data_IF_230712710462
#
_entry.id   IF_230712710462
#
_cell.length_a   1.000
_cell.length_b   1.000
_cell.length_c   1.000
_cell.angle_alpha   90.00
_cell.angle_beta   90.00
_cell.angle_gamma   90.00
#
_symmetry.space_group_name_H-M   'P 1'
#
loop_
_entity.id
_entity.type
_entity.pdbx_description
1 polymer ?
#
# COMPACT_ATOMS: atom_id res chain seq x y z
N UNK A 1 5.22 -44.19 15.35
CA UNK A 1 3.87 -43.78 14.50
C UNK A 1 3.88 -42.02 14.23
N UNK A 2 3.74 -41.73 13.05
CA UNK A 2 3.51 -40.24 12.48
C UNK A 2 2.49 -39.54 12.93
N UNK A 3 2.16 -38.47 13.64
CA UNK A 3 1.14 -37.41 14.80
C UNK A 3 0.29 -37.18 13.19
N UNK A 4 -1.17 -37.32 12.98
CA UNK A 4 -1.84 -36.65 11.94
C UNK A 4 -1.74 -35.03 11.83
N UNK A 5 -1.59 -34.54 10.44
CA UNK A 5 -1.24 -33.11 10.76
C UNK A 5 -2.80 -32.28 11.05
N UNK A 6 -3.24 -31.04 11.19
CA UNK A 6 -3.52 -30.17 11.90
C UNK A 6 -4.66 -30.15 10.40
N UNK A 7 -6.12 -30.14 10.83
CA UNK A 7 -7.11 -30.17 9.84
C UNK A 7 -7.17 -28.67 8.99
N UNK A 8 -6.10 -27.74 8.89
CA UNK A 8 -6.02 -26.56 8.33
C UNK A 8 -7.00 -26.30 6.50
N UNK A 9 -7.08 -27.35 6.04
CA UNK A 9 -7.59 -27.41 4.48
C UNK A 9 -9.15 -27.23 4.53
N UNK A 10 -10.18 -27.25 5.26
CA UNK A 10 -11.64 -27.24 5.63
C UNK A 10 -12.02 -25.99 5.99
N UNK A 11 -11.44 -24.82 6.38
CA UNK A 11 -11.61 -23.81 6.34
C UNK A 11 -11.37 -22.93 5.18
N UNK A 12 -10.11 -23.16 5.05
CA UNK A 12 -9.94 -22.94 3.66
C UNK A 12 -10.93 -22.90 2.48
N UNK A 13 -11.66 -23.92 2.21
CA UNK A 13 -12.67 -24.31 1.06
C UNK A 13 -13.86 -23.53 1.00
N UNK A 14 -13.93 -23.42 2.67
CA UNK A 14 -15.53 -22.78 2.78
C UNK A 14 -15.66 -21.57 2.71
N UNK A 15 -14.36 -20.87 2.88
CA UNK A 15 -14.60 -19.55 2.75
C UNK A 15 -14.05 -18.95 1.08
N UNK A 16 -13.19 -19.87 0.51
CA UNK A 16 -13.37 -20.38 -1.13
C UNK A 16 -14.43 -20.00 -1.93
N UNK A 17 -15.40 -21.00 -1.36
CA UNK A 17 -16.87 -20.73 -1.52
C UNK A 17 -18.08 -19.72 -1.66
N UNK A 18 -17.67 -19.08 -0.45
CA UNK A 18 -18.54 -17.96 0.18
C UNK A 18 -17.76 -16.66 -0.73
N UNK A 19 -16.63 -16.77 -1.18
CA UNK A 19 -15.61 -15.83 -2.10
C UNK A 19 -16.08 -15.89 -3.55
N UNK A 20 -16.22 -17.41 -4.20
CA UNK A 20 -16.91 -17.68 -5.37
C UNK A 20 -18.44 -17.23 -6.05
N UNK A 21 -19.02 -17.51 -4.60
CA UNK A 21 -20.55 -16.76 -4.41
C UNK A 21 -20.87 -15.39 -4.37
N UNK A 22 -20.13 -14.80 -3.91
CA UNK A 22 -20.01 -13.14 -4.08
C UNK A 22 -19.42 -12.51 -5.61
N UNK A 23 -18.46 -12.99 -5.90
CA UNK A 23 -18.12 -12.49 -6.61
C UNK A 23 -19.04 -12.96 -7.89
N UNK A 24 -20.03 -13.75 -8.32
CA UNK A 24 -20.91 -13.98 -9.08
C UNK A 24 -21.91 -13.03 -8.92
N UNK A 25 -22.28 -12.83 -7.74
CA UNK A 25 -23.41 -11.81 -6.98
C UNK A 25 -23.17 -10.36 -7.87
N UNK A 26 -21.66 -9.89 -7.86
CA UNK A 26 -21.50 -8.56 -8.03
C UNK A 26 -21.38 -8.99 -9.75
N UNK A 27 -20.83 -9.79 -10.28
CA UNK A 27 -20.71 -9.55 -11.83
C UNK A 27 -22.40 -9.77 -12.32
N UNK A 28 -23.18 -10.96 -12.03
CA UNK A 28 -24.69 -10.57 -12.18
C UNK A 28 -25.46 -8.91 -12.24
N UNK A 29 -24.92 -8.56 -10.71
CA UNK A 29 -25.51 -7.07 -10.87
C UNK A 29 -25.18 -6.04 -11.95
N UNK A 30 -24.02 -5.63 -12.33
CA UNK A 30 -23.58 -5.33 -13.31
C UNK A 30 -23.93 -5.34 -14.53
N UNK A 31 -24.03 -7.04 -14.77
CA UNK A 31 -24.92 -7.16 -16.17
C UNK A 31 -26.02 -7.19 -15.86
N UNK A 32 -26.92 -6.60 -14.85
CA UNK A 32 -28.20 -6.61 -14.75
C UNK A 32 -28.54 -4.93 -14.79
N UNK A 33 -27.73 -4.68 -14.11
CA UNK A 33 -27.95 -3.23 -14.48
C UNK A 33 -27.61 -2.45 -15.92
N UNK A 34 -26.45 -2.99 -16.66
CA UNK A 34 -26.36 -3.19 -17.75
C UNK A 34 -27.65 -3.39 -18.82
N UNK A 35 -28.05 -4.61 -18.91
CA UNK A 35 -29.56 -4.99 -19.10
C UNK A 35 -30.19 -4.31 -19.10
N UNK A 36 -30.87 -3.88 -17.71
CA UNK A 36 -31.80 -3.15 -17.23
C UNK A 36 -31.97 -1.94 -18.05
N UNK A 37 -31.02 -1.16 -18.31
CA UNK A 37 -31.14 0.14 -18.88
C UNK A 37 -30.74 1.06 -17.60
N UNK A 38 -30.77 1.84 -17.56
CA UNK A 38 -30.49 3.47 -16.69
C UNK A 38 -31.04 4.79 -17.48
N UNK A 39 -31.83 5.19 -16.53
CA UNK A 39 -32.63 6.88 -16.96
C UNK A 39 -30.96 7.15 -17.11
N UNK A 40 -31.54 7.66 -18.32
CA UNK A 40 -30.18 8.71 -18.89
C UNK A 40 -30.07 10.06 -18.14
N UNK A 41 -30.64 11.01 -17.13
CA UNK A 41 -30.62 11.71 -16.51
C UNK A 41 -30.59 13.17 -17.25
N UNK A 42 -31.13 12.98 -18.48
CA UNK A 42 -31.01 14.15 -19.48
C UNK A 42 -31.41 15.29 -18.77
N UNK A 43 -32.27 15.52 -17.27
CA UNK A 43 -32.59 16.63 -16.24
C UNK A 43 -31.39 17.03 -15.84
N UNK A 44 -30.23 16.64 -15.71
CA UNK A 44 -28.84 16.82 -15.14
C UNK A 44 -27.83 17.69 -15.70
N UNK A 45 -27.31 18.67 -15.54
CA UNK A 45 -26.31 19.34 -16.54
C UNK A 45 -24.99 18.69 -16.38
N UNK A 46 -24.75 17.33 -15.37
CA UNK A 46 -23.60 16.49 -15.37
C UNK A 46 -24.03 15.93 -16.89
N UNK A 47 -25.13 15.02 -17.39
CA UNK A 47 -24.87 14.21 -18.31
C UNK A 47 -25.28 15.32 -19.36
N UNK A 48 -25.41 16.57 -19.59
CA UNK A 48 -25.18 17.26 -20.71
C UNK A 48 -23.81 17.49 -21.74
N UNK A 49 -22.92 17.24 -20.38
CA UNK A 49 -20.93 17.63 -20.83
C UNK A 49 -20.67 16.03 -21.47
N UNK A 50 -20.10 15.59 -22.31
CA UNK A 50 -19.15 14.96 -22.82
C UNK A 50 -19.00 13.94 -21.93
N UNK A 51 -18.75 12.18 -21.88
CA UNK A 51 -18.31 11.31 -21.49
C UNK A 51 -16.76 11.27 -20.85
N UNK A 52 -16.28 12.00 -21.60
CA UNK A 52 -14.84 12.10 -21.42
C UNK A 52 -14.75 13.07 -20.20
N UNK A 53 -15.11 14.50 -19.81
CA UNK A 53 -15.23 15.56 -18.87
C UNK A 53 -15.90 14.26 -17.57
N UNK A 54 -16.94 13.72 -17.73
CA UNK A 54 -17.67 13.16 -16.80
C UNK A 54 -16.40 12.52 -16.03
N UNK A 55 -16.11 11.91 -16.95
CA UNK A 55 -14.90 10.71 -16.28
C UNK A 55 -13.95 11.55 -15.69
N UNK A 56 -12.91 12.59 -16.17
CA UNK A 56 -12.10 13.69 -15.28
C UNK A 56 -12.83 13.93 -14.02
N UNK A 57 -13.85 14.53 -14.28
CA UNK A 57 -14.86 14.67 -12.90
C UNK A 57 -14.76 13.50 -12.23
N UNK A 58 -15.17 12.46 -12.44
CA UNK A 58 -15.45 11.51 -11.78
C UNK A 58 -14.18 10.63 -11.24
N UNK A 59 -12.98 10.62 -11.63
CA UNK A 59 -11.67 10.47 -11.21
C UNK A 59 -11.44 11.35 -10.19
N UNK A 60 -11.22 12.53 -10.16
CA UNK A 60 -11.32 13.10 -8.97
C UNK A 60 -12.18 13.72 -7.96
N UNK A 61 -13.36 13.14 -8.04
CA UNK A 61 -14.17 12.86 -7.09
C UNK A 61 -14.01 12.00 -5.89
N UNK A 62 -13.40 10.78 -7.16
CA UNK A 62 -13.61 8.93 -6.51
C UNK A 62 -11.97 9.22 -6.04
N UNK A 63 -11.09 10.20 -6.20
CA UNK A 63 -9.56 10.01 -5.60
C UNK A 63 -9.51 10.03 -4.10
N UNK A 64 -8.50 9.54 -3.66
CA UNK A 64 -8.33 9.43 -2.44
C UNK A 64 -7.46 11.07 -1.76
N UNK A 65 -8.57 11.41 -0.90
CA UNK A 65 -8.55 12.74 -0.15
C UNK A 65 -7.98 12.82 1.61
N UNK A 66 -7.55 13.98 1.95
CA UNK A 66 -7.28 13.85 3.54
C UNK A 66 -8.44 13.80 4.53
N UNK A 67 -8.39 12.96 4.89
CA UNK A 67 -9.90 12.74 6.62
C UNK A 67 -9.51 13.93 7.57
N UNK A 68 -10.60 14.00 7.70
CA UNK A 68 -10.36 15.29 8.93
C UNK A 68 -10.17 14.28 10.66
N UNK A 69 -9.93 13.65 10.32
CA UNK A 69 -9.26 12.80 11.60
C UNK A 69 -7.43 12.89 11.20
N UNK A 70 -7.24 13.92 12.17
CA UNK A 70 -5.66 14.14 12.53
C UNK A 70 -5.10 12.69 12.87
N UNK A 71 -3.55 12.37 12.23
CA UNK A 71 -2.55 11.23 12.83
C UNK A 71 -2.01 11.76 14.05
N UNK A 72 -2.10 11.29 15.09
CA UNK A 72 -0.65 11.65 15.82
C UNK A 72 0.07 11.75 15.03
N UNK A 73 1.00 12.91 15.44
CA UNK A 73 3.15 12.57 15.13
C UNK A 73 3.71 11.78 15.98
N UNK A 74 3.01 11.25 16.73
CA UNK A 74 3.66 10.01 17.28
C UNK A 74 3.19 8.68 17.22
N UNK A 75 2.23 8.27 16.26
CA UNK A 75 1.96 7.33 16.01
C UNK A 75 2.67 6.55 14.85
N UNK A 76 3.31 5.28 14.97
CA UNK A 76 3.92 4.77 14.13
C UNK A 76 3.50 4.76 12.66
N UNK A 77 2.97 4.94 12.15
CA UNK A 77 1.92 5.16 11.11
C UNK A 77 1.83 6.73 10.50
N UNK A 78 2.46 7.36 11.48
CA UNK A 78 2.27 9.07 11.00
C UNK A 78 3.30 9.29 9.72
N UNK A 79 2.91 10.06 8.95
CA UNK A 79 3.72 10.11 8.02
C UNK A 79 3.32 11.65 7.33
N UNK A 80 4.42 12.85 6.60
CA UNK A 80 4.21 13.78 6.56
C UNK A 80 3.26 14.06 4.88
N UNK A 81 3.45 13.23 4.45
CA UNK A 81 2.47 12.64 2.96
C UNK A 81 0.93 12.67 3.32
N UNK A 82 0.88 12.13 4.51
CA UNK A 82 -0.26 11.72 5.12
C UNK A 82 -0.94 11.75 6.26
N UNK A 83 -0.48 13.40 6.69
CA UNK A 83 -0.89 13.60 8.27
C UNK A 83 -2.41 13.50 8.78
N UNK A 84 -3.11 13.04 8.32
CA UNK A 84 -4.63 12.35 8.81
C UNK A 84 -5.21 11.03 7.71
N UNK A 85 -6.08 10.25 8.37
CA UNK A 85 -6.69 9.51 8.09
C UNK A 85 -7.28 9.85 6.08
N UNK A 86 -6.78 9.13 5.19
CA UNK A 86 -7.24 9.07 4.09
C UNK A 86 -8.41 8.47 3.61
N UNK A 87 -9.65 9.05 2.80
CA UNK A 87 -10.62 8.86 2.06
C UNK A 87 -11.41 8.44 1.03
N UNK A 88 -11.87 7.87 0.01
CA UNK A 88 -12.28 7.92 -1.14
C UNK A 88 -14.05 8.39 -0.65
N UNK A 89 -14.53 9.21 -1.01
CA UNK A 89 -16.21 9.55 -0.64
C UNK A 89 -16.82 8.90 -1.68
N UNK A 90 -17.92 8.10 -1.34
CA UNK A 90 -18.20 6.80 -1.84
C UNK A 90 -19.83 7.29 -2.39
N UNK A 91 -20.19 8.71 -1.87
CA UNK A 91 -21.53 9.21 -2.17
C UNK A 91 -22.25 9.33 -3.15
N UNK A 92 -21.28 9.68 -3.99
CA UNK A 92 -21.36 9.52 -5.53
C UNK A 92 -22.36 8.69 -6.29
N UNK A 93 -21.50 7.19 -5.87
CA UNK A 93 -21.86 5.93 -6.58
C UNK A 93 -23.28 5.63 -5.56
N UNK A 94 -24.12 6.08 -5.02
CA UNK A 94 -25.18 6.30 -4.15
C UNK A 94 -26.52 7.14 -4.99
N UNK A 95 -25.72 8.26 -6.05
CA UNK A 95 -26.69 9.03 -6.47
C UNK A 95 -27.63 8.42 -7.40
N UNK A 96 -27.24 7.59 -8.78
CA UNK A 96 -28.10 7.03 -9.76
C UNK A 96 -27.13 5.96 -9.89
N UNK A 97 -28.04 4.73 -10.85
CA UNK A 97 -27.64 3.85 -11.39
C UNK A 97 -26.68 4.24 -12.74
N UNK A 98 -27.17 5.36 -13.20
CA UNK A 98 -26.09 5.64 -14.78
C UNK A 98 -24.54 6.33 -13.90
N UNK A 99 -24.62 6.54 -12.89
CA UNK A 99 -23.38 7.61 -12.66
C UNK A 99 -22.56 6.39 -11.98
N UNK A 100 -23.14 5.56 -11.15
CA UNK A 100 -22.35 3.61 -10.66
C UNK A 100 -21.71 2.95 -11.74
N UNK A 101 -22.77 2.90 -13.04
CA UNK A 101 -22.04 2.20 -14.21
C UNK A 101 -21.25 2.45 -14.62
N UNK A 102 -20.95 4.13 -14.87
CA UNK A 102 -19.49 5.16 -15.16
C UNK A 102 -18.73 5.00 -14.41
N UNK A 103 -19.00 4.56 -13.54
CA UNK A 103 -17.73 4.65 -11.78
C UNK A 103 -17.29 4.28 -10.92
N UNK A 104 -18.14 2.67 -10.76
CA UNK A 104 -18.15 1.63 -9.99
C UNK A 104 -16.36 1.18 -9.71
N UNK A 105 -16.02 1.36 -11.02
CA UNK A 105 -14.59 1.01 -10.95
C UNK A 105 -13.29 2.07 -10.24
N UNK A 106 -13.68 2.94 -10.84
CA UNK A 106 -13.17 4.06 -10.28
C UNK A 106 -12.70 4.00 -8.05
N UNK A 107 -13.13 3.57 -7.41
CA UNK A 107 -12.49 3.53 -6.44
C UNK A 107 -11.77 2.64 -6.24
N UNK A 108 -11.70 1.28 -6.98
CA UNK A 108 -10.97 0.33 -6.35
C UNK A 108 -9.43 0.87 -7.41
N UNK A 109 -9.99 1.74 -8.72
CA UNK A 109 -8.23 1.82 -9.46
C UNK A 109 -7.79 3.14 -8.57
N UNK A 110 -8.32 4.20 -8.10
CA UNK A 110 -8.20 5.47 -7.36
C UNK A 110 -6.89 5.13 -6.04
N UNK A 111 -7.79 3.83 -5.35
CA UNK A 111 -7.01 3.96 -3.95
C UNK A 111 -5.48 3.59 -4.39
N UNK A 112 -4.79 4.03 -3.28
CA UNK A 112 -3.12 3.62 -2.91
C UNK A 112 -3.13 2.43 -1.64
N UNK A 113 -3.51 1.33 -2.04
CA UNK A 113 -3.49 0.17 -0.63
C UNK A 113 -2.50 0.10 -0.15
N UNK A 114 -2.33 0.19 1.26
CA UNK A 114 -1.56 0.29 1.79
C UNK A 114 -1.52 -1.12 2.87
N UNK A 115 0.00 -1.73 2.88
CA UNK A 115 0.26 -3.16 3.51
C UNK A 115 0.91 -2.53 4.60
N UNK A 116 0.41 -2.65 5.94
CA UNK A 116 1.43 -3.14 6.81
C UNK A 116 2.23 -3.91 7.31
N UNK A 117 3.27 -4.20 7.00
CA UNK A 117 3.97 -5.82 6.99
C UNK A 117 4.91 -5.78 8.59
N UNK A 118 4.08 -6.52 9.56
CA UNK A 118 5.04 -6.98 10.75
C UNK A 118 3.70 -6.63 11.67
N UNK A 119 4.10 -6.41 13.28
CA UNK A 119 3.54 -6.55 14.40
C UNK A 119 2.61 -5.18 14.41
N UNK A 120 1.20 -5.75 15.07
CA UNK A 120 -0.24 -4.93 14.61
C UNK A 120 0.40 -3.68 15.31
N UNK A 121 1.26 -3.59 16.40
CA UNK A 121 1.07 -1.89 16.74
C UNK A 121 2.08 -0.79 15.98
N UNK A 122 2.19 -1.37 14.47
CA UNK A 122 2.95 -0.73 13.54
C UNK A 122 2.09 -0.72 12.61
N UNK A 123 0.73 -0.46 12.54
CA UNK A 123 0.12 -0.41 11.83
C UNK A 123 -0.96 0.14 11.75
N UNK A 124 -1.21 1.10 10.64
CA UNK A 124 -2.49 1.83 10.94
C UNK A 124 -3.98 1.07 11.22
N UNK A 125 -4.59 1.79 12.08
CA UNK A 125 -6.16 1.20 12.28
C UNK A 125 -7.41 1.32 10.63
N UNK A 126 -6.70 2.18 10.16
CA UNK A 126 -7.52 2.16 8.56
C UNK A 126 -6.40 1.66 7.74
N UNK A 127 -6.75 0.20 7.32
CA UNK A 127 -5.77 -0.08 6.10
C UNK A 127 -6.18 0.09 4.53
N UNK A 128 -7.38 0.46 4.23
CA UNK A 128 -8.35 1.06 3.41
C UNK A 128 -8.69 3.05 3.10
N UNK A 129 -8.45 3.39 2.32
CA UNK A 129 -8.66 4.77 2.71
C UNK A 129 -10.10 4.80 1.80
N UNK A 130 -11.34 4.45 2.63
CA UNK A 130 -12.69 4.46 2.57
C UNK A 130 -13.47 5.26 3.95
N UNK A 131 -14.38 6.04 3.26
CA UNK A 131 -15.31 6.57 4.46
C UNK A 131 -15.91 5.88 5.17
N UNK A 132 -16.48 6.18 6.16
CA UNK A 132 -17.39 4.97 6.80
C UNK A 132 -18.31 4.38 5.99
N UNK A 133 -18.80 3.71 6.64
CA UNK A 133 -19.93 2.26 5.43
C UNK A 133 -19.51 1.75 4.60
N UNK A 134 -18.75 2.16 3.67
CA UNK A 134 -18.18 1.65 2.68
C UNK A 134 -18.27 0.20 2.92
N UNK A 135 -18.64 -0.59 1.81
CA UNK A 135 -18.11 -2.37 2.10
C UNK A 135 -17.18 -2.77 1.34
N UNK A 136 -16.32 -2.69 1.93
CA UNK A 136 -14.38 -3.18 1.07
C UNK A 136 -15.24 -4.83 0.49
N UNK A 137 -16.28 -5.30 1.01
CA UNK A 137 -16.00 -6.60 0.21
C UNK A 137 -16.70 -6.16 -0.85
N UNK A 138 -17.40 -5.25 -1.58
CA UNK A 138 -18.02 -5.29 -2.60
C UNK A 138 -17.06 -4.24 -3.96
N UNK A 139 -16.11 -3.45 -3.02
CA UNK A 139 -14.95 -2.48 -3.53
C UNK A 139 -13.47 -3.29 -4.14
N UNK A 140 -13.53 -4.13 -3.25
CA UNK A 140 -12.83 -5.42 -3.56
C UNK A 140 -12.61 -6.81 -3.20
N UNK A 141 -13.80 -7.02 -4.36
CA UNK A 141 -14.25 -8.61 -4.33
C UNK A 141 -12.73 -9.41 -4.58
N UNK A 142 -12.43 -10.56 -3.68
CA UNK A 142 -11.52 -11.20 -3.63
C UNK A 142 -11.42 -12.43 -4.17
N UNK A 143 -11.03 -12.07 -5.55
CA UNK A 143 -10.91 -13.28 -6.97
C UNK A 143 -10.17 -13.75 -7.22
N UNK A 144 -10.20 -15.67 -7.03
CA UNK A 144 -9.05 -16.44 -7.31
C UNK A 144 -8.80 -16.86 -8.95
N UNK A 145 -10.17 -15.81 -10.01
CA UNK A 145 -10.13 -16.16 -11.31
C UNK A 145 -9.30 -15.52 -11.88
N UNK A 146 -8.14 -15.65 -12.96
CA UNK A 146 -7.14 -15.50 -13.65
C UNK A 146 -7.86 -14.78 -14.58
N UNK A 147 -8.91 -15.06 -15.10
CA UNK A 147 -9.89 -14.70 -16.45
C UNK A 147 -10.40 -12.96 -15.46
N UNK A 148 -10.83 -13.24 -14.17
CA UNK A 148 -11.05 -11.70 -13.78
C UNK A 148 -10.25 -10.68 -13.16
N UNK A 149 -8.51 -11.28 -12.96
CA UNK A 149 -7.67 -10.46 -13.00
C UNK A 149 -7.69 -9.79 -14.42
N UNK A 150 -7.54 -10.38 -15.40
CA UNK A 150 -7.31 -9.41 -16.94
C UNK A 150 -8.37 -8.93 -16.60
N UNK A 151 -9.48 -8.62 -15.79
CA UNK A 151 -10.62 -7.77 -15.57
C UNK A 151 -10.57 -6.53 -14.90
N UNK A 152 -9.49 -6.71 -14.06
CA UNK A 152 -8.81 -5.79 -12.98
C UNK A 152 -8.43 -4.94 -13.45
N UNK A 153 -9.16 -3.63 -13.86
CA UNK A 153 -8.13 -2.46 -14.25
C UNK A 153 -6.84 -2.23 -13.17
N UNK A 154 -5.68 -1.80 -13.56
CA UNK A 154 -4.59 -2.27 -12.53
C UNK A 154 -4.28 -1.21 -11.77
N UNK A 155 -4.39 -1.06 -10.68
CA UNK A 155 -3.92 0.27 -9.61
C UNK A 155 -2.59 0.91 -10.24
N UNK A 156 -2.62 1.66 -10.04
CA UNK A 156 -0.90 2.38 -10.88
C UNK A 156 0.17 2.20 -8.92
N UNK A 157 -0.06 1.64 -8.07
CA UNK A 157 0.85 1.39 -6.89
C UNK A 157 0.49 0.80 -5.58
N UNK A 158 0.44 -0.24 -4.93
CA UNK A 158 0.96 -0.74 -3.83
C UNK A 158 2.04 -0.08 -3.10
N UNK A 159 1.20 0.38 -1.47
CA UNK A 159 2.03 0.32 -0.69
C UNK A 159 2.93 -0.17 0.64
N UNK A 160 3.50 -0.77 0.84
CA UNK A 160 4.08 -1.94 1.71
C UNK A 160 5.10 -0.87 2.50
N UNK A 161 4.59 -1.10 3.69
CA UNK A 161 5.28 -0.53 5.29
C UNK A 161 5.56 -1.76 5.60
N UNK A 162 7.13 -1.62 5.87
CA UNK A 162 7.60 -3.45 6.22
C UNK A 162 8.47 -3.14 7.07
N UNK A 163 8.12 -4.00 8.73
CA UNK A 163 9.34 -3.90 9.35
C UNK A 163 10.36 -5.26 8.97
N UNK A 164 11.52 -4.91 9.24
CA UNK A 164 12.41 -5.80 8.45
C UNK A 164 12.97 -6.95 9.24
N UNK A 165 12.03 -7.35 10.24
CA UNK A 165 12.00 -8.98 10.84
C UNK A 165 11.19 -9.64 9.70
N UNK A 166 10.43 -8.99 9.08
CA UNK A 166 8.98 -9.55 8.07
C UNK A 166 9.41 -9.80 7.09
N UNK A 167 10.50 -8.80 6.51
CA UNK A 167 10.66 -9.17 5.44
C UNK A 167 12.17 -10.22 4.91
N UNK A 168 12.96 -10.19 6.02
CA UNK A 168 13.77 -11.30 6.50
C UNK A 168 13.38 -12.61 6.31
N UNK A 169 12.10 -12.77 6.58
CA UNK A 169 11.12 -13.69 6.70
C UNK A 169 10.42 -14.35 5.23
N UNK A 170 10.33 -13.80 4.55
CA UNK A 170 9.84 -14.24 3.32
C UNK A 170 8.31 -13.45 3.12
N UNK A 171 7.92 -12.83 4.78
CA UNK A 171 6.60 -11.91 4.34
C UNK A 171 5.91 -11.08 3.59
N UNK A 172 6.83 -10.51 2.94
CA UNK A 172 6.31 -9.91 1.41
C UNK A 172 5.79 -10.74 0.44
N UNK A 173 6.45 -11.77 0.09
CA UNK A 173 5.24 -12.40 -1.07
C UNK A 173 4.35 -12.66 -0.66
N UNK A 174 4.33 -13.47 0.71
CA UNK A 174 2.55 -13.39 0.97
C UNK A 174 1.73 -12.29 1.15
N UNK A 175 2.29 -11.35 1.77
CA UNK A 175 1.30 -10.13 1.61
C UNK A 175 0.84 -9.17 0.66
N UNK A 176 1.85 -9.29 -1.05
CA UNK A 176 1.70 -8.92 -1.84
C UNK A 176 1.15 -10.32 -2.28
N UNK A 177 1.41 -11.28 -2.39
CA UNK A 177 0.28 -12.33 -3.68
C UNK A 177 -1.81 -12.14 -3.00
N UNK A 178 -1.45 -11.75 -1.75
CA UNK A 178 -3.09 -11.34 -1.11
C UNK A 178 -3.37 -10.28 -1.55
N UNK A 179 -2.57 -8.72 -1.48
CA UNK A 179 -2.78 -8.25 -2.27
C UNK A 179 -3.13 -7.69 -3.67
N UNK A 180 -2.39 -8.46 -4.26
CA UNK A 180 -2.29 -8.69 -6.01
C UNK A 180 -3.49 -8.98 -6.40
N UNK A 181 -4.33 -10.20 -5.76
CA UNK A 181 -5.93 -10.60 -5.83
C UNK A 181 -6.61 -9.28 -5.99
N UNK A 182 -6.55 -8.40 -5.48
CA UNK A 182 -7.20 -7.51 -5.54
C UNK A 182 -7.25 -6.33 -6.26
N UNK A 183 -5.69 -5.42 -6.04
CA UNK A 183 -5.25 -4.53 -7.00
C UNK A 183 -4.42 -4.42 -8.12
N UNK A 184 -3.71 -5.67 -8.54
CA UNK A 184 -2.98 -5.68 -9.79
C UNK A 184 -1.98 -4.37 -9.86
N UNK A 185 -0.44 -4.65 -9.20
CA UNK A 185 -0.38 -3.32 -8.88
C UNK A 185 0.55 -3.11 -10.18
N UNK A 186 0.75 -1.80 -10.72
CA UNK A 186 2.03 -1.87 -11.56
C UNK A 186 3.14 -1.26 -11.12
N UNK A 187 3.33 -0.66 -9.62
CA UNK A 187 3.90 -0.12 -9.18
C UNK A 187 3.93 -0.61 -7.67
N UNK A 188 5.00 -1.09 -7.60
CA UNK A 188 5.01 -1.66 -5.51
C UNK A 188 5.94 -0.76 -5.21
N UNK A 189 6.07 0.12 -3.59
CA UNK A 189 6.61 0.36 -3.01
C UNK A 189 7.12 -0.30 -1.71
N UNK A 190 7.49 -0.70 -1.14
CA UNK A 190 8.48 -1.03 -0.24
C UNK A 190 9.30 0.03 0.73
N UNK A 191 8.50 0.17 1.47
CA UNK A 191 8.99 1.38 3.28
C UNK A 191 9.36 0.44 3.84
N UNK A 192 10.97 0.55 4.73
CA UNK A 192 11.65 0.39 5.49
C UNK A 192 11.42 1.63 6.46
N UNK A 193 10.89 2.32 7.42
CA UNK A 193 10.61 2.90 8.20
C UNK A 193 11.81 3.23 9.31
N UNK A 194 12.49 3.87 10.27
CA UNK A 194 13.39 4.29 10.97
C UNK A 194 13.11 3.37 11.83
N UNK A 195 11.77 3.56 12.62
CA UNK A 195 11.63 2.62 13.43
C UNK A 195 11.17 0.84 13.15
N UNK A 196 11.74 0.54 11.88
CA UNK A 196 11.18 -0.56 11.01
C UNK A 196 12.66 -1.78 11.32
N UNK A 197 13.45 -0.80 11.35
CA UNK A 197 14.96 -1.70 11.36
C UNK A 197 15.33 -2.29 12.92
N UNK A 198 15.97 -3.37 12.95
CA UNK A 198 15.75 -4.57 13.75
C UNK A 198 16.88 -3.39 14.93
N UNK A 199 16.55 -3.46 16.11
CA UNK A 199 16.81 -2.96 17.29
C UNK A 199 17.23 -1.52 17.04
N UNK A 200 16.44 -0.69 16.39
CA UNK A 200 16.31 0.55 16.42
C UNK A 200 16.14 1.14 17.91
N UNK A 201 15.36 0.65 18.45
CA UNK A 201 15.03 0.81 20.00
C UNK A 201 16.32 1.13 20.74
N UNK A 202 17.40 0.52 20.50
CA UNK A 202 18.95 0.48 21.50
C UNK A 202 19.64 1.31 20.41
N UNK A 203 19.46 1.97 19.31
CA UNK A 203 20.73 2.51 18.39
C UNK A 203 21.47 1.52 17.31
N UNK A 204 21.09 0.44 17.52
CA UNK A 204 21.55 -0.69 16.88
C UNK A 204 22.46 -0.01 15.18
N UNK A 205 23.26 -0.75 15.02
CA UNK A 205 24.00 -0.50 13.27
C UNK A 205 23.06 -0.85 12.28
N UNK A 206 22.29 0.26 11.33
CA UNK A 206 21.89 -0.64 10.24
C UNK A 206 22.38 -1.38 9.05
N UNK A 207 21.16 -2.84 8.88
CA UNK A 207 21.99 -4.16 8.21
C UNK A 207 20.46 -4.10 7.94
N UNK A 208 20.20 -4.58 6.44
CA UNK A 208 19.11 -5.94 6.06
C UNK A 208 20.37 -7.27 5.26
N UNK A 209 19.13 -8.51 5.25
CA UNK A 209 19.55 -9.25 4.21
C UNK A 209 19.43 -9.10 3.01
N UNK A 210 19.75 -9.68 2.15
CA UNK A 210 19.58 -9.70 0.69
C UNK A 210 18.58 -10.65 0.11
N UNK A 211 18.85 -11.70 0.91
CA UNK A 211 17.62 -13.36 0.25
C UNK A 211 16.49 -12.31 0.33
N UNK A 212 15.55 -11.22 0.93
CA UNK A 212 14.45 -11.00 0.69
C UNK A 212 14.00 -10.29 -0.70
N UNK A 213 15.14 -9.71 -1.64
CA UNK A 213 15.16 -9.29 -2.19
C UNK A 213 15.18 -10.40 -3.39
N UNK A 214 15.76 -11.34 -3.40
CA UNK A 214 16.30 -12.51 -4.14
C UNK A 214 14.79 -13.41 -4.57
N UNK A 215 14.14 -13.82 -2.92
CA UNK A 215 13.01 -14.46 -2.72
C UNK A 215 12.14 -13.76 -3.19
N UNK A 216 12.27 -12.44 -3.04
CA UNK A 216 10.55 -12.00 -3.65
C UNK A 216 10.24 -12.02 -5.54
N UNK A 217 8.98 -12.15 -5.10
CA UNK A 217 8.58 -12.70 -6.69
C UNK A 217 7.00 -11.39 -6.77
N UNK A 218 7.46 -10.61 -7.60
CA UNK A 218 6.56 -9.40 -7.96
C UNK A 218 5.55 -9.66 -9.22
N UNK A 219 4.38 -9.84 -8.72
CA UNK A 219 3.33 -9.98 -10.16
C UNK A 219 3.60 -9.47 -11.12
N UNK A 220 3.18 -10.28 -12.38
CA UNK A 220 3.98 -9.80 -14.10
C UNK A 220 3.21 -8.53 -14.13
N UNK A 221 2.14 -8.11 -13.03
CA UNK A 221 1.15 -6.77 -13.85
C UNK A 221 2.12 -5.48 -13.32
N UNK A 222 3.21 -5.78 -11.99
CA UNK A 222 4.18 -4.55 -11.91
C UNK A 222 5.37 -4.58 -13.15
N UNK A 223 5.62 -3.08 -12.79
CA UNK A 223 6.84 -2.35 -14.10
C UNK A 223 7.83 -1.98 -13.18
N UNK A 224 7.55 -1.44 -11.92
CA UNK A 224 8.04 -0.71 -10.89
C UNK A 224 8.10 -0.78 -9.64
N UNK A 225 9.44 -1.70 -9.04
CA UNK A 225 9.45 -1.52 -7.52
C UNK A 225 10.57 -0.52 -6.53
N UNK A 226 9.81 0.41 -5.76
CA UNK A 226 10.44 1.35 -5.10
C UNK A 226 10.89 1.22 -3.76
N UNK A 227 11.83 1.24 -3.62
CA UNK A 227 12.58 0.70 -1.85
C UNK A 227 12.74 1.88 -1.32
N UNK A 228 12.18 2.28 -0.46
CA UNK A 228 12.52 3.54 0.54
C UNK A 228 13.12 3.32 1.91
N UNK A 229 14.49 3.82 2.07
CA UNK A 229 14.73 3.04 3.06
C UNK A 229 15.43 4.57 4.09
N UNK A 230 14.63 4.30 5.24
CA UNK A 230 14.62 5.76 6.66
C UNK A 230 15.17 5.66 7.96
N UNK A 231 15.97 6.40 8.13
CA UNK A 231 17.12 6.57 9.19
C UNK A 231 16.71 7.91 9.66
N UNK A 232 17.37 7.93 10.94
CA UNK A 232 17.76 9.75 11.51
C UNK A 232 19.05 10.35 10.62
N UNK A 233 18.92 11.64 10.17
CA UNK A 233 20.39 11.73 9.82
C UNK A 233 21.44 11.27 10.38
N UNK A 234 21.79 11.37 11.93
CA UNK A 234 22.93 11.35 11.75
C UNK A 234 23.29 9.28 11.72
N UNK A 235 22.63 9.06 11.13
CA UNK A 235 22.94 7.47 10.60
C UNK A 235 23.16 7.96 9.11
N UNK A 236 23.04 9.10 8.43
CA UNK A 236 23.01 8.80 6.95
C UNK A 236 24.30 8.40 6.24
N UNK A 237 25.47 8.56 6.91
CA UNK A 237 26.53 7.59 6.58
C UNK A 237 26.90 6.54 6.77
N UNK A 238 26.09 5.96 7.53
CA UNK A 238 25.50 4.38 7.67
C UNK A 238 24.72 3.71 6.55
N UNK A 239 23.61 4.29 6.55
CA UNK A 239 22.70 3.84 5.59
C UNK A 239 23.62 4.19 3.75
N UNK A 240 24.03 5.41 3.32
CA UNK A 240 24.82 5.40 2.04
C UNK A 240 26.05 4.16 2.37
N UNK A 241 26.59 4.12 2.91
CA UNK A 241 27.51 2.75 3.09
C UNK A 241 26.66 1.90 2.73
N UNK A 242 25.76 1.22 3.67
CA UNK A 242 24.70 0.17 3.19
C UNK A 242 23.98 -0.13 1.40
N UNK A 243 23.42 1.52 1.91
CA UNK A 243 23.23 0.91 0.13
C UNK A 243 24.26 0.79 -1.14
N UNK A 244 25.24 1.65 -1.49
CA UNK A 244 26.93 1.53 -2.23
C UNK A 244 26.89 0.10 -1.95
N UNK A 245 26.85 -0.68 -0.66
CA UNK A 245 27.84 -1.76 -0.48
C UNK A 245 26.80 -3.28 -1.19
N UNK A 246 25.47 -2.62 -0.93
CA UNK A 246 24.38 -3.92 -0.63
C UNK A 246 23.11 -3.60 -1.33
N UNK A 247 22.29 -2.81 -1.30
CA UNK A 247 21.26 -2.16 -1.85
C UNK A 247 21.03 -2.23 -2.94
N UNK A 248 22.09 -1.54 -3.78
CA UNK A 248 22.14 -1.09 -5.23
C UNK A 248 22.45 -2.45 -5.52
N UNK A 249 22.95 -3.47 -5.27
CA UNK A 249 22.87 -4.74 -6.60
C UNK A 249 22.13 -5.39 -6.16
N UNK A 250 20.65 -5.00 -5.69
CA UNK A 250 19.47 -6.12 -5.44
C UNK A 250 18.80 -5.94 -7.14
N UNK A 251 18.53 -7.12 -7.01
CA UNK A 251 17.83 -7.99 -8.33
C UNK A 251 16.32 -8.31 -7.98
N UNK A 252 15.30 -7.81 -8.46
CA UNK A 252 13.75 -8.00 -8.32
C UNK A 252 13.65 -9.00 -9.54
N UNK A 253 12.73 -10.07 -9.08
CA UNK A 253 12.51 -10.67 -10.37
C UNK A 253 10.69 -11.03 -10.52
N UNK A 254 9.76 -10.94 -11.59
CA UNK A 254 8.60 -11.26 -12.08
C UNK A 254 7.96 -12.50 -11.30
N UNK A 255 7.26 -13.35 -11.20
CA UNK A 255 6.80 -14.38 -11.00
C UNK A 255 6.88 -15.13 -12.16
N UNK A 256 7.24 -14.43 -13.53
CA UNK A 256 7.14 -15.28 -14.57
C UNK A 256 8.99 -14.99 -14.90
N UNK A 257 9.81 -14.62 -14.00
CA UNK A 257 11.22 -14.52 -14.09
C UNK A 257 11.58 -13.61 -15.04
N UNK A 258 11.19 -12.33 -15.34
CA UNK A 258 11.42 -11.17 -15.68
C UNK A 258 12.02 -10.31 -14.86
N UNK A 259 13.67 -10.01 -14.89
CA UNK A 259 14.45 -9.15 -14.09
C UNK A 259 13.94 -7.52 -14.18
N UNK A 260 13.36 -7.09 -12.86
CA UNK A 260 13.65 -5.81 -12.36
C UNK A 260 15.07 -4.73 -12.27
N UNK A 261 15.78 -3.92 -12.77
CA UNK A 261 17.20 -3.78 -12.31
C UNK A 261 17.11 -2.30 -12.40
N UNK A 262 17.68 -1.80 -11.27
CA UNK A 262 17.97 -0.51 -10.72
C UNK A 262 18.23 0.26 -11.78
N UNK A 263 17.44 1.35 -11.56
CA UNK A 263 17.49 2.70 -12.73
C UNK A 263 17.62 4.24 -12.02
N UNK A 264 18.16 5.21 -12.55
CA UNK A 264 18.39 6.43 -12.05
C UNK A 264 19.32 6.01 -10.49
N UNK A 265 19.38 7.53 -10.23
CA UNK A 265 20.24 7.95 -9.57
C UNK A 265 18.82 7.77 -8.06
N UNK A 266 19.67 7.15 -6.82
CA UNK A 266 18.98 6.88 -6.08
C UNK A 266 18.25 9.02 -5.16
N UNK A 267 16.89 9.29 -4.50
CA UNK A 267 16.45 10.47 -4.71
C UNK A 267 16.20 10.71 -2.68
N UNK A 268 17.30 11.32 -2.69
CA UNK A 268 17.34 11.74 -1.21
C UNK A 268 15.99 12.60 -0.35
N UNK A 269 15.45 12.92 0.26
CA UNK A 269 14.63 13.46 0.97
C UNK A 269 14.75 13.32 2.40
N UNK A 270 14.26 14.35 3.14
CA UNK A 270 14.56 15.04 4.47
C UNK A 270 12.88 15.01 5.29
N UNK A 271 12.96 14.95 6.14
CA UNK A 271 11.44 15.65 7.23
C UNK A 271 11.51 15.74 8.72
N UNK A 272 11.05 16.35 9.18
CA UNK A 272 11.10 16.00 10.86
C UNK A 272 10.15 15.15 11.58
N UNK A 273 10.67 14.29 11.70
CA UNK A 273 10.27 12.85 12.23
C UNK A 273 9.68 13.33 13.85
N UNK A 274 9.35 11.79 14.81
CA UNK A 274 8.59 12.07 15.76
C UNK A 274 10.41 11.43 16.58
N UNK A 275 10.21 12.12 17.35
CA UNK A 275 11.51 11.62 19.23
C UNK A 275 10.47 10.59 19.54
N UNK A 276 9.26 10.20 19.58
CA UNK A 276 8.35 9.63 20.54
C UNK A 276 7.43 8.25 19.53
N UNK A 277 8.49 7.93 18.68
CA UNK A 277 7.17 7.08 18.04
C UNK A 277 6.58 5.84 19.14
N UNK A 278 5.54 5.88 19.21
CA UNK A 278 4.64 5.38 19.60
C UNK A 278 4.53 5.59 21.07
N UNK A 279 4.49 6.94 21.27
CA UNK A 279 4.19 7.69 22.51
C UNK A 279 5.75 7.82 23.24
N UNK A 280 6.30 6.75 23.03
CA UNK A 280 7.43 6.29 23.72
C UNK A 280 8.84 6.83 24.09
N UNK A 281 9.64 7.11 25.26
CA UNK A 281 11.04 7.69 25.45
C UNK A 281 12.32 6.70 24.94
N UNK A 282 13.12 7.03 23.87
CA UNK A 282 13.94 6.23 23.53
C UNK A 282 15.57 6.62 24.28
N UNK A 283 16.53 6.39 24.90
CA UNK A 283 18.07 6.44 25.22
C UNK A 283 18.92 6.50 24.75
N UNK A 284 18.72 6.78 22.94
CA UNK A 284 19.46 7.40 22.11
C UNK A 284 18.80 8.73 21.84
N UNK A 285 17.86 8.77 21.92
CA UNK A 285 17.12 10.36 21.43
C UNK A 285 18.01 11.59 22.98
N UNK A 286 17.98 12.80 22.71
CA UNK A 286 18.65 13.64 24.13
C UNK A 286 17.23 13.71 24.31
N UNK A 287 17.88 14.24 25.25
CA UNK A 287 16.47 14.44 26.36
C UNK A 287 15.87 15.80 25.74
N UNK A 288 16.19 16.64 25.53
CA UNK A 288 15.29 17.80 24.42
C UNK A 288 14.29 17.42 23.39
N UNK A 289 14.73 16.11 22.69
CA UNK A 289 14.03 15.35 21.96
C UNK A 289 12.56 14.46 22.41
N UNK A 290 13.06 14.20 23.60
CA UNK A 290 12.06 12.90 24.57
C UNK A 290 11.43 14.36 25.03
N UNK A 291 11.55 15.72 25.17
CA UNK A 291 11.05 16.18 26.06
C UNK A 291 9.65 17.08 25.04
N UNK A 292 10.33 17.76 24.06
CA UNK A 292 9.92 18.67 23.17
C UNK A 292 8.81 18.24 22.25
N UNK A 293 8.84 17.05 21.74
CA UNK A 293 8.37 16.57 20.53
C UNK A 293 9.05 17.33 19.53
N UNK A 294 8.72 17.29 17.96
CA UNK A 294 9.23 17.13 17.26
C UNK A 294 9.46 18.77 16.92
N UNK A 295 10.53 19.51 17.07
CA UNK A 295 11.16 20.61 16.84
C UNK A 295 12.32 21.01 17.52
N UNK A 296 13.48 20.97 16.36
CA UNK A 296 14.94 21.60 17.05
C UNK A 296 15.82 20.46 16.10
N UNK A 297 16.72 20.82 15.32
CA UNK A 297 17.98 20.71 14.66
C UNK A 297 18.24 19.54 14.55
N UNK A 298 18.64 19.03 13.54
CA UNK A 298 19.38 17.45 12.74
C UNK A 298 18.86 15.76 14.24
N UNK A 299 18.60 16.55 15.09
CA UNK A 299 18.93 14.98 15.41
C UNK A 299 17.24 14.03 15.52
N UNK A 300 16.07 14.45 14.88
CA UNK A 300 15.34 13.84 14.63
C UNK A 300 14.69 14.21 12.75
N UNK A 301 15.75 14.65 12.50
CA UNK A 301 15.68 15.04 10.71
C UNK A 301 15.82 13.41 10.24
N UNK A 302 14.72 13.17 9.65
CA UNK A 302 14.42 11.79 8.87
C UNK A 302 15.61 12.32 7.60
N UNK A 303 15.96 11.19 7.52
CA UNK A 303 16.89 11.08 5.97
C UNK A 303 16.21 9.83 5.30
N UNK A 304 15.54 9.84 4.04
CA UNK A 304 15.06 9.27 3.50
C UNK A 304 15.45 8.68 2.02
N UNK A 305 15.97 7.23 1.23
CA UNK A 305 16.42 7.16 0.21
C UNK A 305 15.55 6.93 -0.58
N UNK A 306 15.30 6.90 -1.79
CA UNK A 306 14.49 6.22 -2.81
C UNK A 306 15.26 5.74 -3.70
N UNK A 307 15.12 4.32 -3.93
CA UNK A 307 15.63 3.78 -4.97
C UNK A 307 14.49 2.76 -5.66
N UNK A 308 14.79 2.43 -7.29
CA UNK A 308 13.91 2.82 -8.23
C UNK A 308 14.54 1.66 -8.89
N UNK A 309 13.67 0.01 -9.19
CA UNK A 309 14.09 -1.03 -10.09
C UNK A 309 13.16 -0.73 -11.27
N UNK A 310 13.15 -1.12 -12.53
CA UNK A 310 12.43 -1.33 -13.48
C UNK A 310 12.36 -2.55 -14.28
N UNK A 311 11.52 -2.93 -14.91
CA UNK A 311 11.72 -4.70 -16.32
C UNK A 311 13.04 -3.43 -17.28
N UNK A 312 14.17 -4.48 -17.67
CA UNK A 312 14.45 -4.23 -18.55
C UNK A 312 13.95 -4.07 -19.85
N UNK A 313 14.07 -3.27 -20.39
CA UNK A 313 13.08 -3.15 -21.14
C UNK A 313 13.93 -3.57 -22.68
#
# INVERSE_FOLDING_TARGET
MPKPRPKLRARSRHLMDKMRRRERVLLNLIDEIKKSGCNPQSQSSLFKIPGEIREHIFAYVLSESDGTDEISQHDYWYRPDYPSHRYIDTALLQTCRQVWVETYTLPRRNVSPRIWLGSTNRESPRRFAYAEGANEEVLFPVTDSDAFRQTIHPNESLQVFAQMYALERGGLNKAVQNASVKTSPRRITITLRYTDWWNWEVNDPLRIKDTWAEEFKAPNTVEEIVVELETRNGKKPELDALISRQVSKWTFHTEKGQDLVLCGSPKEEFYVGSAKPGGARYQHHSEYANRSGPMGDDEMLYYNVKLRWRKAG
#
